data_IF_051252302046
#
_entry.id   IF_051252302046
#
_cell.length_a   1.000
_cell.length_b   1.000
_cell.length_c   1.000
_cell.angle_alpha   90.00
_cell.angle_beta   90.00
_cell.angle_gamma   90.00
#
_symmetry.space_group_name_H-M   'P 1'
#
loop_
_entity.id
_entity.type
_entity.pdbx_description
1 polymer ?
#
# COMPACT_ATOMS: atom_id res chain seq x y z
N UNK A 1 -10.58 9.96 -1.80
CA UNK A 1 -9.86 9.79 -2.87
C UNK A 1 -10.40 10.21 -4.03
N UNK A 2 -10.32 10.43 -5.30
CA UNK A 2 -10.87 10.24 -6.90
C UNK A 2 -9.80 10.55 -7.60
N UNK A 3 -9.04 9.35 -8.62
CA UNK A 3 -8.58 9.86 -9.70
C UNK A 3 -9.45 10.82 -11.02
N UNK A 4 -8.52 11.91 -11.35
CA UNK A 4 -9.59 12.73 -12.44
C UNK A 4 -9.22 12.14 -13.65
N UNK A 5 -7.89 12.32 -13.80
CA UNK A 5 -7.07 12.04 -15.00
C UNK A 5 -5.72 11.77 -14.81
N UNK A 6 -4.72 10.95 -15.91
CA UNK A 6 -3.89 10.34 -15.85
C UNK A 6 -3.10 10.74 -17.47
N UNK A 7 -2.09 11.68 -17.33
CA UNK A 7 -1.06 11.36 -19.05
C UNK A 7 -0.06 11.06 -18.99
N UNK A 8 0.79 9.93 -19.72
CA UNK A 8 1.91 9.28 -19.55
C UNK A 8 2.65 9.75 -20.34
N UNK A 9 4.12 10.30 -20.46
CA UNK A 9 4.56 11.42 -21.40
C UNK A 9 5.83 9.84 -21.80
N UNK A 10 5.85 9.20 -20.74
CA UNK A 10 7.23 8.27 -20.81
C UNK A 10 7.56 7.06 -19.84
N UNK A 11 6.99 5.92 -20.06
CA UNK A 11 6.91 4.38 -19.38
C UNK A 11 7.81 3.48 -19.54
N UNK A 12 9.73 3.70 -19.16
CA UNK A 12 10.35 3.04 -19.60
C UNK A 12 9.79 1.25 -19.11
N UNK A 13 9.53 1.27 -18.06
CA UNK A 13 8.66 0.20 -17.23
C UNK A 13 7.81 -0.52 -18.02
N UNK A 14 6.93 -0.36 -19.03
CA UNK A 14 6.57 -0.73 -19.55
C UNK A 14 6.61 -1.10 -21.11
N UNK A 15 7.95 -0.69 -21.80
CA UNK A 15 8.84 -0.61 -22.90
C UNK A 15 7.75 -0.02 -23.61
N UNK A 16 7.75 1.30 -22.61
CA UNK A 16 6.70 2.50 -23.99
C UNK A 16 5.43 2.32 -24.29
N UNK A 17 4.63 1.36 -23.95
CA UNK A 17 3.71 1.00 -24.19
C UNK A 17 2.32 2.03 -24.04
N UNK A 18 2.25 2.76 -22.96
CA UNK A 18 1.74 3.69 -22.41
C UNK A 18 2.31 5.08 -22.64
N UNK A 19 3.19 5.12 -23.32
CA UNK A 19 3.80 6.43 -23.61
C UNK A 19 3.07 7.39 -24.78
N UNK A 20 2.58 8.87 -24.40
CA UNK A 20 1.51 9.39 -25.21
C UNK A 20 0.08 9.17 -24.62
N UNK A 21 -0.36 8.04 -23.87
CA UNK A 21 -1.82 7.86 -23.45
C UNK A 21 -1.65 9.30 -22.58
N UNK A 22 -3.58 9.50 -22.72
CA UNK A 22 -3.78 10.51 -21.27
C UNK A 22 -5.63 9.61 -21.39
N UNK A 23 -5.64 9.39 -19.75
CA UNK A 23 -7.10 8.50 -19.44
C UNK A 23 -7.76 8.96 -18.76
N UNK A 24 -8.73 9.87 -19.46
CA UNK A 24 -9.74 10.42 -18.67
C UNK A 24 -10.22 9.79 -17.81
N UNK A 25 -10.29 10.10 -16.31
CA UNK A 25 -10.86 8.86 -15.15
C UNK A 25 -12.38 9.80 -15.03
N UNK A 26 -12.55 10.29 -14.32
CA UNK A 26 -13.92 11.51 -13.90
C UNK A 26 -13.63 12.84 -14.64
N UNK A 27 -14.83 13.90 -14.01
CA UNK A 27 -14.31 15.27 -14.20
C UNK A 27 -14.22 16.09 -13.06
N UNK A 28 -13.90 17.42 -13.17
CA UNK A 28 -13.18 17.66 -12.16
C UNK A 28 -13.76 18.11 -10.93
N UNK A 29 -15.24 17.95 -10.83
CA UNK A 29 -15.94 17.89 -9.83
C UNK A 29 -16.53 16.63 -9.12
N UNK A 30 -16.19 15.33 -9.23
CA UNK A 30 -16.36 14.58 -8.74
C UNK A 30 -16.95 14.54 -7.45
N UNK A 31 -17.64 13.99 -7.08
CA UNK A 31 -18.44 13.73 -5.29
C UNK A 31 -16.96 12.90 -4.92
N UNK A 32 -16.09 12.91 -3.92
CA UNK A 32 -15.30 11.99 -3.60
C UNK A 32 -16.08 11.14 -2.58
N UNK A 33 -17.43 11.74 -1.71
CA UNK A 33 -18.35 10.86 -0.87
C UNK A 33 -18.92 9.49 -1.27
N UNK A 34 -19.14 9.76 -3.01
CA UNK A 34 -19.98 8.71 -3.35
C UNK A 34 -18.92 7.22 -3.79
N UNK A 35 -19.24 5.98 -3.69
CA UNK A 35 -18.42 5.05 -4.07
C UNK A 35 -18.85 5.12 -5.78
N UNK A 36 -18.11 4.89 -6.04
CA UNK A 36 -17.88 5.30 -7.50
C UNK A 36 -16.67 4.81 -8.22
N UNK A 37 -16.68 3.26 -8.44
CA UNK A 37 -15.59 2.24 -9.38
C UNK A 37 -15.47 2.51 -10.79
N UNK A 38 -14.31 2.28 -10.81
CA UNK A 38 -13.77 2.37 -12.87
C UNK A 38 -13.13 1.14 -12.73
N UNK A 39 -14.06 0.20 -14.25
CA UNK A 39 -14.01 -0.90 -14.43
C UNK A 39 -13.08 -0.27 -16.10
N UNK A 40 -11.62 -0.64 -16.10
CA UNK A 40 -10.83 -1.17 -17.08
C UNK A 40 -11.59 -3.18 -18.30
N UNK A 41 -12.10 -2.77 -19.12
CA UNK A 41 -12.50 -3.42 -20.37
C UNK A 41 -11.29 -3.74 -21.19
N UNK A 42 -11.56 -4.32 -21.81
CA UNK A 42 -10.59 -4.87 -23.17
C UNK A 42 -9.81 -6.53 -23.04
N UNK A 43 -9.54 -6.75 -24.29
CA UNK A 43 -8.66 -7.83 -24.67
C UNK A 43 -7.55 -8.05 -23.78
N UNK A 44 -6.96 -9.62 -23.66
CA UNK A 44 -6.05 -9.86 -22.97
C UNK A 44 -4.59 -9.42 -23.76
N UNK A 45 -3.72 -8.95 -23.05
CA UNK A 45 -2.49 -7.74 -23.21
C UNK A 45 -2.88 -6.35 -23.83
N UNK A 46 -3.81 -5.74 -23.88
CA UNK A 46 -3.67 -4.57 -23.99
C UNK A 46 -3.62 -3.30 -23.35
N UNK A 47 -2.87 -3.71 -22.22
CA UNK A 47 -2.54 -3.11 -21.19
C UNK A 47 -2.85 -2.52 -19.67
N UNK A 48 -3.95 -3.25 -19.81
CA UNK A 48 -4.62 -2.90 -18.16
C UNK A 48 -4.03 -2.55 -17.21
N UNK A 49 -3.30 -3.73 -17.15
CA UNK A 49 -2.41 -4.23 -15.35
C UNK A 49 -1.43 -3.56 -15.86
N UNK A 50 -0.60 -3.21 -16.64
CA UNK A 50 0.14 -2.05 -16.70
C UNK A 50 0.19 -0.87 -16.56
N UNK A 51 -0.98 -0.43 -16.73
CA UNK A 51 -2.36 0.74 -16.42
C UNK A 51 -2.02 1.09 -14.58
N UNK A 52 -2.92 -0.06 -14.26
CA UNK A 52 -2.74 -0.22 -12.58
C UNK A 52 -1.54 0.09 -11.96
N UNK A 53 -0.58 -0.70 -12.57
CA UNK A 53 1.20 -0.95 -12.25
C UNK A 53 1.72 0.45 -12.28
N UNK A 54 1.36 1.05 -13.33
CA UNK A 54 2.03 2.73 -13.49
C UNK A 54 1.34 3.44 -12.47
N UNK A 55 0.03 3.94 -11.91
CA UNK A 55 -0.36 4.45 -11.28
C UNK A 55 -0.14 4.46 -9.82
N UNK A 56 0.34 2.76 -9.10
CA UNK A 56 0.90 2.11 -8.36
C UNK A 56 2.12 2.59 -7.90
N UNK A 57 2.92 2.83 -9.58
CA UNK A 57 4.26 3.13 -9.36
C UNK A 57 4.38 4.60 -9.05
N UNK A 58 3.99 5.48 -9.66
CA UNK A 58 3.40 7.11 -9.52
C UNK A 58 3.47 6.95 -8.28
N UNK A 59 2.30 6.20 -7.47
CA UNK A 59 1.87 6.86 -5.97
C UNK A 59 3.24 6.22 -5.26
N UNK A 60 4.12 5.28 -5.58
CA UNK A 60 5.04 4.78 -4.60
C UNK A 60 6.04 5.69 -4.90
N UNK A 61 6.55 6.19 -5.95
CA UNK A 61 7.50 7.29 -5.75
C UNK A 61 7.23 8.30 -5.66
N UNK A 62 6.08 8.86 -5.47
CA UNK A 62 5.84 10.83 -5.10
C UNK A 62 6.25 10.11 -3.16
N UNK A 63 5.24 8.80 -2.79
CA UNK A 63 5.33 8.18 -1.11
C UNK A 63 6.79 8.53 -0.44
N UNK A 64 7.83 7.26 -1.79
CA UNK A 64 9.52 7.77 -0.76
C UNK A 64 9.71 9.48 -1.66
N UNK A 65 9.56 9.91 -1.87
CA UNK A 65 10.19 11.48 -2.13
C UNK A 65 9.49 11.81 -1.06
N UNK A 66 7.99 11.94 -0.89
CA UNK A 66 7.64 12.98 0.27
C UNK A 66 6.92 12.75 1.59
N UNK A 67 7.47 11.07 2.03
CA UNK A 67 7.03 10.52 3.17
C UNK A 67 7.84 9.21 3.14
N UNK A 68 9.61 9.55 3.17
CA UNK A 68 10.17 8.92 3.40
C UNK A 68 10.55 7.97 4.75
N UNK A 69 10.16 8.63 5.73
CA UNK A 69 9.57 7.88 7.10
C UNK A 69 8.54 6.64 6.82
N UNK A 70 8.02 6.28 5.75
CA UNK A 70 6.67 5.25 6.27
C UNK A 70 7.29 4.44 4.61
N UNK A 71 7.51 5.27 3.70
CA UNK A 71 7.83 4.68 2.11
C UNK A 71 9.01 4.87 2.25
N UNK A 72 9.31 3.36 1.96
CA UNK A 72 10.94 3.40 1.35
C UNK A 72 11.54 2.11 -0.01
N UNK A 73 12.48 1.96 -0.37
CA UNK A 73 12.34 1.32 -1.61
C UNK A 73 13.07 2.36 -2.84
N UNK A 74 13.44 1.52 -3.95
CA UNK A 74 14.05 2.22 -5.01
C UNK A 74 12.79 2.73 -6.62
N UNK A 75 12.47 3.99 -5.84
CA UNK A 75 11.66 4.19 -6.75
C UNK A 75 12.04 4.37 -8.57
N UNK A 76 11.15 4.17 -8.97
CA UNK A 76 11.00 4.19 -10.82
C UNK A 76 11.18 5.78 -11.14
N UNK A 77 12.43 6.54 -11.68
CA UNK A 77 12.41 8.03 -12.29
C UNK A 77 12.49 7.69 -13.27
N UNK A 78 12.16 6.54 -14.34
CA UNK A 78 12.40 6.83 -15.67
C UNK A 78 10.73 6.79 -16.54
N UNK A 79 9.80 7.06 -15.39
CA UNK A 79 8.13 7.27 -14.90
C UNK A 79 7.69 8.51 -14.92
N UNK A 80 7.48 8.95 -16.43
CA UNK A 80 6.93 10.69 -16.59
C UNK A 80 5.55 10.67 -17.04
N UNK A 81 4.91 11.40 -15.76
CA UNK A 81 3.05 11.80 -15.84
C UNK A 81 2.83 12.94 -15.46
N UNK A 82 1.99 13.15 -15.99
CA UNK A 82 0.73 14.22 -15.19
C UNK A 82 -0.50 13.74 -14.67
N UNK A 83 -0.81 13.48 -13.25
CA UNK A 83 -1.73 12.48 -12.46
C UNK A 83 -3.10 13.42 -11.81
N UNK A 84 -3.66 13.94 -12.04
CA UNK A 84 -4.77 14.63 -11.45
C UNK A 84 -5.81 13.63 -10.56
N UNK A 85 -5.99 14.24 -9.07
CA UNK A 85 -6.78 13.21 -8.25
C UNK A 85 -7.67 14.52 -7.09
N UNK A 86 -8.52 14.00 -7.20
CA UNK A 86 -9.50 15.09 -5.88
C UNK A 86 -9.49 14.02 -4.59
N UNK A 87 -9.23 14.88 -3.33
CA UNK A 87 -9.04 14.46 -2.26
C UNK A 87 -9.40 15.17 -1.05
N UNK A 88 -10.05 14.42 -0.13
CA UNK A 88 -10.95 15.04 0.72
C UNK A 88 -9.64 15.52 2.08
N UNK A 89 -9.77 16.79 3.24
CA UNK A 89 -8.74 16.41 4.11
C UNK A 89 -10.04 16.05 5.26
N UNK A 90 -9.33 15.93 6.28
CA UNK A 90 -10.35 15.48 8.09
C UNK A 90 -11.33 16.48 8.14
N UNK A 91 -11.67 17.91 7.24
CA UNK A 91 -12.58 18.67 7.82
C UNK A 91 -13.63 18.45 6.41
N UNK A 92 -13.46 17.67 5.16
CA UNK A 92 -13.86 17.07 4.21
C UNK A 92 -14.21 18.62 2.97
N UNK A 93 -12.78 19.19 3.09
CA UNK A 93 -12.42 20.08 2.32
C UNK A 93 -11.93 19.77 1.11
N UNK A 94 -12.43 19.60 0.13
CA UNK A 94 -12.26 19.37 -1.26
C UNK A 94 -10.89 19.90 -1.49
N UNK A 95 -9.77 19.10 -2.13
CA UNK A 95 -8.59 19.66 -2.49
C UNK A 95 -8.46 19.18 -3.60
N UNK A 96 -8.34 19.94 -5.27
CA UNK A 96 -7.78 19.38 -6.51
C UNK A 96 -6.65 19.29 -6.68
N UNK A 97 -5.58 18.21 -6.88
CA UNK A 97 -4.05 18.18 -6.79
C UNK A 97 -3.51 17.53 -7.79
N UNK A 98 -2.42 18.10 -8.46
CA UNK A 98 -1.85 17.55 -9.78
C UNK A 98 -0.54 17.40 -9.19
N UNK A 99 -0.35 16.16 -9.47
CA UNK A 99 1.29 15.58 -9.33
C UNK A 99 2.32 15.27 -10.63
N UNK A 100 3.21 16.10 -11.13
CA UNK A 100 3.98 15.57 -12.06
C UNK A 100 5.52 15.34 -12.06
N UNK A 101 5.98 14.81 -13.10
CA UNK A 101 7.15 14.50 -13.08
C UNK A 101 7.37 14.33 -14.53
N UNK A 102 8.59 15.69 -15.32
CA UNK A 102 8.23 16.07 -16.29
C UNK A 102 9.51 15.87 -17.25
N UNK A 103 10.06 14.90 -18.64
CA UNK A 103 11.36 15.00 -18.56
C UNK A 103 11.99 16.23 -19.35
N UNK A 104 12.67 16.96 -18.21
CA UNK A 104 13.38 18.11 -18.27
C UNK A 104 14.89 17.54 -18.25
N UNK A 105 15.50 18.82 -19.35
CA UNK A 105 17.23 18.32 -18.85
C UNK A 105 17.78 18.43 -18.05
N UNK A 106 17.42 18.93 -17.19
CA UNK A 106 18.61 18.70 -15.82
C UNK A 106 18.70 17.09 -15.37
N UNK A 107 19.51 16.92 -14.47
CA UNK A 107 20.09 15.99 -13.91
C UNK A 107 19.34 15.68 -12.65
N UNK A 108 17.85 15.95 -12.11
CA UNK A 108 17.28 16.05 -11.22
C UNK A 108 15.52 16.14 -11.74
N UNK A 109 15.19 14.33 -11.81
CA UNK A 109 13.87 14.45 -12.54
C UNK A 109 12.75 14.26 -11.08
N UNK A 110 13.01 15.29 -10.55
CA UNK A 110 12.03 15.88 -8.97
C UNK A 110 10.63 16.13 -9.45
N UNK A 111 9.54 15.38 -8.42
CA UNK A 111 7.94 15.39 -8.62
C UNK A 111 7.87 16.71 -8.30
N UNK A 112 7.04 17.30 -9.20
CA UNK A 112 5.86 18.84 -8.29
C UNK A 112 4.57 18.00 -8.46
N UNK A 113 4.13 18.74 -7.13
CA UNK A 113 2.62 19.11 -6.46
C UNK A 113 2.47 20.41 -6.36
N UNK A 114 1.36 20.43 -7.09
CA UNK A 114 0.25 21.60 -7.12
C UNK A 114 -0.66 21.60 -6.51
N UNK A 115 -1.72 22.60 -6.74
CA UNK A 115 -3.01 22.40 -5.99
C UNK A 115 -3.69 23.75 -6.48
N UNK A 116 -5.28 23.10 -6.70
CA UNK A 116 -5.96 24.25 -7.82
C UNK A 116 -6.36 25.37 -6.70
N UNK A 117 -6.24 26.65 -6.79
CA UNK A 117 -6.37 27.78 -5.79
C UNK A 117 -6.92 28.55 -6.90
N UNK A 118 -8.56 29.09 -6.51
CA UNK A 118 -8.86 30.13 -7.12
C UNK A 118 -9.09 29.55 -8.86
N UNK A 119 -8.72 28.76 -9.39
CA UNK A 119 -8.98 28.52 -10.91
C UNK A 119 -7.45 28.76 -11.11
N UNK A 120 -6.37 28.67 -10.38
CA UNK A 120 -4.82 28.34 -10.82
C UNK A 120 -4.34 27.64 -10.24
N UNK A 121 -3.08 26.54 -11.04
CA UNK A 121 -2.33 25.75 -10.32
C UNK A 121 -1.07 26.43 -9.59
N UNK A 122 -1.13 26.34 -8.07
CA UNK A 122 0.03 26.47 -7.24
C UNK A 122 0.96 25.50 -6.64
N UNK A 123 1.91 26.03 -7.49
CA UNK A 123 3.38 24.76 -6.58
C UNK A 123 3.59 24.87 -5.00
N UNK A 124 3.20 23.34 -4.32
CA UNK A 124 3.27 23.34 -2.89
C UNK A 124 4.68 22.80 -2.82
N UNK A 125 5.61 23.43 -2.00
CA UNK A 125 6.84 23.28 -1.08
C UNK A 125 7.03 23.01 0.22
N UNK A 126 6.28 23.08 1.06
CA UNK A 126 5.95 22.31 1.88
C UNK A 126 5.30 20.72 2.36
N UNK A 127 6.48 19.96 3.05
CA UNK A 127 6.83 18.73 2.83
C UNK A 127 5.68 18.30 3.51
N UNK A 128 4.68 18.90 4.53
CA UNK A 128 3.86 18.64 5.46
C UNK A 128 2.20 18.90 4.92
N UNK A 129 2.00 19.83 4.30
CA UNK A 129 1.30 20.25 3.21
C UNK A 129 0.60 19.26 2.21
N UNK A 130 1.90 18.85 1.70
CA UNK A 130 1.90 17.88 0.57
C UNK A 130 1.67 16.46 1.24
N UNK A 131 2.42 15.95 2.02
CA UNK A 131 1.77 14.73 3.22
C UNK A 131 0.32 14.83 3.19
N UNK A 132 -0.28 15.65 3.71
CA UNK A 132 -2.00 15.61 4.22
C UNK A 132 -2.61 15.58 2.38
N UNK A 133 -1.80 15.76 1.66
CA UNK A 133 -2.58 15.63 0.30
C UNK A 133 -2.52 14.83 -0.46
N UNK A 134 -1.50 13.51 -0.12
CA UNK A 134 -1.51 12.03 -0.36
C UNK A 134 -2.22 11.20 0.23
N UNK A 135 -2.63 9.85 -0.51
CA UNK A 135 -3.28 8.75 -0.01
C UNK A 135 -2.57 8.51 0.99
N UNK A 136 -3.56 8.36 2.21
CA UNK A 136 -3.13 7.49 3.41
C UNK A 136 -2.52 5.91 3.14
N UNK A 137 -2.83 5.62 2.33
CA UNK A 137 -3.14 3.90 1.92
C UNK A 137 -3.27 4.08 0.59
N UNK A 138 -2.11 2.90 -0.17
CA UNK A 138 -2.32 2.93 -1.95
C UNK A 138 -2.62 0.86 -1.49
N UNK A 139 -3.90 0.22 -1.72
CA UNK A 139 -3.98 -0.91 -1.67
C UNK A 139 -3.97 -1.60 -3.19
N UNK A 140 -3.05 -2.62 -3.39
CA UNK A 140 -3.26 -3.28 -4.70
C UNK A 140 -4.10 -4.64 -4.89
N UNK A 141 -5.28 -5.13 -5.46
CA UNK A 141 -5.68 -6.00 -4.99
C UNK A 141 -5.73 -7.32 -6.32
N UNK A 142 -5.02 -8.22 -6.13
CA UNK A 142 -4.74 -9.86 -7.12
C UNK A 142 -5.54 -10.64 -6.77
N UNK A 143 -6.28 -11.72 -7.33
CA UNK A 143 -6.50 -12.92 -7.32
C UNK A 143 -5.35 -14.12 -7.66
N UNK A 144 -3.77 -13.24 -8.28
CA UNK A 144 -2.66 -13.80 -8.31
C UNK A 144 -2.66 -13.99 -9.53
N UNK A 145 -3.56 -13.73 -10.64
CA UNK A 145 -3.00 -13.81 -11.97
C UNK A 145 -1.90 -13.14 -12.68
N UNK A 146 -1.78 -11.58 -11.59
CA UNK A 146 -1.55 -10.45 -12.35
C UNK A 146 -0.71 -10.23 -11.69
N UNK A 147 0.93 -10.61 -12.22
CA UNK A 147 2.24 -10.56 -11.97
C UNK A 147 3.36 -9.33 -11.94
N UNK A 148 2.17 -8.33 -12.65
CA UNK A 148 2.81 -7.20 -13.13
C UNK A 148 2.70 -6.44 -11.94
N UNK A 149 1.43 -6.04 -11.76
CA UNK A 149 1.29 -5.06 -10.06
C UNK A 149 1.28 -5.27 -9.26
N UNK A 150 2.70 -6.31 -8.79
CA UNK A 150 3.12 -6.53 -7.68
C UNK A 150 4.23 -6.07 -7.53
N UNK A 151 5.04 -5.67 -8.50
CA UNK A 151 6.35 -4.61 -8.73
C UNK A 151 6.21 -3.47 -7.58
N UNK A 152 5.82 -2.47 -7.79
CA UNK A 152 5.57 -1.52 -6.90
C UNK A 152 5.71 -1.62 -5.09
N UNK A 153 4.94 -2.52 -5.34
CA UNK A 153 4.32 -3.12 -3.90
C UNK A 153 5.62 -4.04 -2.79
N UNK A 154 6.01 -4.70 -3.90
CA UNK A 154 7.54 -5.51 -3.53
C UNK A 154 8.68 -4.84 -3.15
N UNK A 155 8.64 -3.60 -4.26
CA UNK A 155 9.98 -2.72 -3.76
C UNK A 155 10.08 -1.80 -2.66
N UNK A 156 8.53 -1.01 -2.19
CA UNK A 156 8.08 -0.81 -0.99
C UNK A 156 8.05 -2.03 0.44
N UNK A 157 7.34 -3.06 0.01
CA UNK A 157 8.23 -4.35 1.39
C UNK A 157 9.27 -4.25 1.24
N UNK A 158 10.48 -4.80 0.31
CA UNK A 158 11.44 -4.58 0.21
C UNK A 158 12.71 -3.57 0.95
N UNK A 159 12.29 -2.39 0.67
CA UNK A 159 12.33 -1.15 1.38
C UNK A 159 12.16 -1.37 3.01
N UNK A 160 10.87 -1.14 3.30
CA UNK A 160 10.85 -1.66 4.80
C UNK A 160 11.19 -3.33 5.21
N UNK A 161 10.86 -4.06 4.40
CA UNK A 161 12.18 -5.03 5.14
C UNK A 161 13.97 -5.27 5.60
N UNK A 162 14.83 -4.17 4.52
CA UNK A 162 15.43 -3.85 5.21
C UNK A 162 15.69 -2.85 6.24
N UNK A 163 14.78 -1.84 6.23
CA UNK A 163 15.07 -1.32 7.50
C UNK A 163 14.86 -1.90 8.46
N UNK A 164 13.96 -2.84 8.35
CA UNK A 164 13.85 -3.49 9.99
C UNK A 164 14.91 -4.55 10.46
N UNK A 165 15.83 -4.96 9.07
CA UNK A 165 16.70 -6.11 9.09
C UNK A 165 17.93 -5.18 9.90
N UNK A 166 18.16 -3.75 9.25
CA UNK A 166 19.42 -2.64 10.02
C UNK A 166 18.88 -2.12 10.77
N UNK A 167 18.10 -2.01 11.53
CA UNK A 167 17.20 -1.83 13.17
C UNK A 167 17.18 -2.77 14.37
N UNK A 168 16.83 -4.43 13.29
CA UNK A 168 17.21 -5.17 14.78
C UNK A 168 18.43 -5.16 15.03
N UNK A 169 19.56 -4.95 13.99
CA UNK A 169 21.23 -5.42 14.53
C UNK A 169 21.88 -4.11 14.60
N UNK A 170 21.02 -2.78 15.26
CA UNK A 170 21.53 -1.74 15.46
C UNK A 170 21.06 -1.86 16.99
N UNK A 171 21.63 -1.66 18.12
CA UNK A 171 21.30 -0.70 19.65
C UNK A 171 20.90 -0.19 19.77
N UNK A 172 21.22 1.48 18.88
CA UNK A 172 20.43 2.65 18.84
C UNK A 172 19.04 2.98 18.17
N UNK A 173 18.83 1.75 17.37
CA UNK A 173 17.62 1.51 17.01
C UNK A 173 16.93 0.82 16.67
N UNK A 174 16.82 -0.76 17.82
CA UNK A 174 16.47 -1.41 17.69
C UNK A 174 14.86 -1.00 18.79
N UNK A 175 14.96 -0.32 19.51
CA UNK A 175 13.71 0.68 20.55
C UNK A 175 13.01 1.00 19.52
N UNK A 176 13.65 1.50 18.46
CA UNK A 176 13.02 2.83 17.65
C UNK A 176 11.74 2.28 16.72
N UNK A 177 10.50 2.89 16.87
CA UNK A 177 9.61 1.56 16.05
C UNK A 177 9.51 2.32 14.20
N UNK A 178 9.21 1.59 13.51
CA UNK A 178 9.33 1.58 12.31
C UNK A 178 7.60 1.65 11.72
N UNK A 179 7.46 3.38 11.06
CA UNK A 179 6.44 3.26 10.60
C UNK A 179 5.69 2.63 9.30
N UNK A 180 5.27 1.91 9.31
CA UNK A 180 4.35 1.11 8.38
C UNK A 180 4.33 1.81 6.81
N UNK A 181 4.68 1.02 5.65
CA UNK A 181 4.93 1.15 4.27
C UNK A 181 3.16 2.07 4.02
N UNK A 182 3.13 2.88 2.95
CA UNK A 182 1.83 3.32 2.32
C UNK A 182 1.18 2.65 1.23
N UNK A 183 2.15 1.65 0.95
CA UNK A 183 1.74 0.79 -0.19
C UNK A 183 1.24 -0.97 0.84
N UNK A 184 0.03 -1.12 0.04
CA UNK A 184 0.47 -2.56 0.55
C UNK A 184 -0.80 -3.08 -0.95
N UNK A 185 -0.05 -4.74 -1.06
CA UNK A 185 -0.46 -5.66 -1.77
C UNK A 185 -1.23 -6.68 -1.18
N UNK A 186 -2.15 -7.08 -1.51
CA UNK A 186 -3.36 -8.19 -1.10
C UNK A 186 -3.80 -8.80 -1.96
N UNK A 187 -3.51 -10.28 -1.92
CA UNK A 187 -3.35 -11.07 -2.89
C UNK A 187 -4.05 -12.92 -1.93
N UNK A 188 -4.47 -13.52 -3.23
CA UNK A 188 -4.82 -14.90 -2.32
C UNK A 188 -4.08 -15.51 -1.04
N UNK A 189 -2.82 -15.24 -1.39
CA UNK A 189 -2.28 -15.93 -0.24
C UNK A 189 -1.90 -14.95 1.35
N UNK A 190 -3.23 -13.30 1.04
CA UNK A 190 -2.50 -12.70 2.34
C UNK A 190 -4.27 -12.29 2.58
N UNK A 191 -5.13 -12.99 2.03
CA UNK A 191 -6.34 -13.16 2.13
C UNK A 191 -7.02 -13.13 3.53
N UNK A 192 -6.17 -14.53 3.81
CA UNK A 192 -6.87 -14.86 5.12
C UNK A 192 -6.31 -14.48 6.74
N UNK A 193 -4.97 -13.38 6.22
CA UNK A 193 -4.62 -13.01 7.46
C UNK A 193 -5.10 -11.53 7.77
N UNK A 194 -6.06 -10.60 6.01
CA UNK A 194 -6.81 -9.68 6.35
C UNK A 194 -7.99 -10.16 7.14
N UNK A 195 -8.44 -10.85 6.94
CA UNK A 195 -9.81 -11.62 7.84
C UNK A 195 -9.64 -12.25 9.18
N UNK A 196 -8.63 -12.84 9.70
CA UNK A 196 -8.31 -12.98 10.82
C UNK A 196 -7.75 -12.06 11.26
N UNK A 197 -7.12 -10.79 11.22
CA UNK A 197 -6.73 -9.50 11.84
C UNK A 197 -8.30 -8.99 11.48
N UNK A 198 -9.12 -8.38 10.79
CA UNK A 198 -10.57 -8.01 11.06
C UNK A 198 -11.27 -8.44 12.57
N UNK A 199 -10.77 -9.76 12.41
CA UNK A 199 -12.30 -10.70 13.22
C UNK A 199 -11.50 -10.79 14.64
N UNK A 200 -10.05 -10.59 15.01
CA UNK A 200 -9.54 -10.34 15.75
C UNK A 200 -9.60 -8.84 16.49
N UNK A 201 -9.17 -7.94 16.15
CA UNK A 201 -9.00 -6.80 16.02
C UNK A 201 -9.98 -5.81 15.43
N UNK A 202 -10.79 -5.71 15.02
CA UNK A 202 -11.75 -5.07 14.47
C UNK A 202 -12.67 -4.20 15.16
N UNK A 203 -13.76 -3.27 15.07
CA UNK A 203 -14.54 -2.75 16.11
C UNK A 203 -15.67 -4.10 15.79
N UNK A 204 -16.80 -4.01 16.77
CA UNK A 204 -17.55 -4.66 16.82
C UNK A 204 -18.74 -5.16 15.61
N UNK A 205 -18.40 -4.45 14.82
CA UNK A 205 -19.68 -3.68 13.89
C UNK A 205 -18.66 -4.32 12.65
N UNK A 206 -17.33 -3.96 12.14
CA UNK A 206 -16.95 -4.89 11.29
C UNK A 206 -17.08 -6.32 11.36
N UNK A 207 -16.54 -7.19 12.59
CA UNK A 207 -16.39 -8.23 13.12
C UNK A 207 -17.81 -8.96 12.69
N UNK A 208 -18.84 -8.11 12.99
CA UNK A 208 -20.42 -9.00 12.92
C UNK A 208 -20.66 -8.89 11.35
N UNK A 209 -20.20 -8.07 10.46
CA UNK A 209 -20.30 -7.61 9.03
C UNK A 209 -19.98 -8.91 8.59
N UNK A 210 -18.58 -8.76 8.95
CA UNK A 210 -18.03 -10.11 8.14
C UNK A 210 -18.03 -11.54 7.89
N UNK A 211 -18.87 -11.94 9.63
CA UNK A 211 -19.08 -13.16 10.14
C UNK A 211 -21.05 -13.53 8.99
N UNK A 212 -21.31 -11.91 9.35
CA UNK A 212 -22.68 -12.11 8.38
C UNK A 212 -22.49 -12.40 6.96
N UNK A 213 -21.38 -11.85 6.32
CA UNK A 213 -21.25 -11.90 4.66
C UNK A 213 -20.98 -13.03 4.51
N UNK A 214 -19.92 -13.68 5.11
CA UNK A 214 -19.38 -14.93 4.57
C UNK A 214 -20.08 -16.07 5.66
N UNK A 215 -21.32 -15.93 5.85
CA UNK A 215 -22.49 -17.02 6.83
C UNK A 215 -21.39 -17.92 7.26
N UNK A 216 -20.53 -17.49 8.25
CA UNK A 216 -19.51 -17.46 9.52
C UNK A 216 -20.54 -18.24 10.38
N UNK A 217 -19.94 -19.26 11.41
CA UNK A 217 -21.29 -19.04 12.98
C UNK A 217 -20.32 -18.18 13.83
N UNK A 218 -18.73 -18.36 13.94
CA UNK A 218 -17.99 -17.93 14.64
C UNK A 218 -16.58 -18.38 14.58
N UNK A 219 -15.71 -17.29 14.89
CA UNK A 219 -14.08 -17.16 14.54
C UNK A 219 -13.76 -17.98 16.15
N UNK A 220 -13.27 -19.22 15.98
CA UNK A 220 -13.12 -19.83 16.89
C UNK A 220 -11.53 -20.14 17.87
N UNK A 221 -10.49 -20.33 16.82
CA UNK A 221 -9.23 -20.10 17.13
C UNK A 221 -8.24 -20.25 15.25
N UNK A 222 -7.31 -19.91 15.38
CA UNK A 222 -6.11 -19.81 14.50
C UNK A 222 -4.69 -20.03 14.92
N UNK A 223 -3.80 -20.58 13.77
CA UNK A 223 -2.37 -20.89 14.15
C UNK A 223 -1.22 -19.95 13.66
N UNK A 224 -0.58 -19.01 14.37
CA UNK A 224 0.41 -18.64 13.66
C UNK A 224 1.83 -19.04 14.01
N UNK A 225 2.66 -19.26 12.82
CA UNK A 225 3.30 -19.98 12.89
C UNK A 225 4.72 -18.95 12.57
N UNK A 226 5.56 -18.52 13.24
CA UNK A 226 6.70 -17.39 13.19
C UNK A 226 7.82 -18.42 12.95
N UNK A 227 8.64 -18.22 12.01
CA UNK A 227 9.95 -18.92 12.00
C UNK A 227 11.38 -17.77 11.94
N UNK A 228 11.88 -18.09 13.24
CA UNK A 228 13.29 -17.08 13.33
C UNK A 228 14.32 -17.90 12.93
N UNK A 229 14.17 -19.13 12.50
CA UNK A 229 15.63 -20.19 12.23
C UNK A 229 15.61 -20.81 11.08
N UNK A 230 15.82 -20.06 9.99
CA UNK A 230 15.37 -20.42 8.38
C UNK A 230 17.03 -20.35 8.46
N UNK A 231 17.22 -21.49 7.73
CA UNK A 231 18.57 -22.17 6.40
C UNK A 231 18.99 -20.24 6.17
N UNK A 232 18.58 -19.95 5.60
CA UNK A 232 18.80 -18.70 4.68
C UNK A 232 19.05 -17.20 5.91
N UNK A 233 18.70 -17.53 7.55
CA UNK A 233 19.27 -16.30 8.37
C UNK A 233 20.34 -16.12 8.67
N UNK A 234 20.94 -15.37 9.02
CA UNK A 234 22.11 -15.07 9.36
C UNK A 234 22.34 -15.84 10.62
N UNK A 235 23.92 -16.40 10.97
CA UNK A 235 24.27 -16.81 11.81
C UNK A 235 23.41 -16.68 13.38
N UNK A 236 23.24 -17.27 13.88
CA UNK A 236 22.20 -16.86 15.41
C UNK A 236 20.68 -16.47 15.17
N UNK A 237 20.46 -16.92 14.18
CA UNK A 237 18.70 -16.62 13.82
C UNK A 237 18.14 -14.99 13.01
N UNK A 238 17.22 -14.85 13.01
CA UNK A 238 16.56 -13.72 12.50
C UNK A 238 16.40 -12.89 13.92
N UNK A 239 17.10 -11.30 14.19
CA UNK A 239 17.05 -10.82 14.86
C UNK A 239 16.04 -9.77 15.21
N UNK A 240 15.52 -9.46 16.06
CA UNK A 240 13.78 -8.81 16.08
C UNK A 240 14.36 -7.24 16.61
N UNK A 241 13.59 -6.34 15.98
CA UNK A 241 12.85 -5.21 16.56
C UNK A 241 12.04 -5.80 18.21
N UNK A 242 12.06 -4.57 18.76
CA UNK A 242 11.16 -4.21 20.26
C UNK A 242 10.19 -4.55 20.00
N UNK A 243 9.53 -4.14 19.02
CA UNK A 243 8.38 -3.95 18.41
C UNK A 243 8.06 -5.20 17.68
N UNK A 244 8.57 -6.05 17.48
CA UNK A 244 7.89 -7.49 16.75
C UNK A 244 8.19 -7.87 17.91
N UNK A 245 8.63 -7.89 18.91
CA UNK A 245 9.09 -8.73 20.02
C UNK A 245 7.63 -8.99 20.84
N UNK A 246 7.65 -7.40 20.75
CA UNK A 246 5.64 -6.90 21.51
C UNK A 246 4.87 -7.31 21.12
N UNK A 247 4.97 -7.67 19.55
CA UNK A 247 3.98 -8.38 18.70
C UNK A 247 3.60 -9.73 18.76
N UNK A 248 4.73 -10.63 18.67
CA UNK A 248 4.94 -11.79 19.39
C UNK A 248 4.34 -11.88 20.57
N UNK A 249 4.71 -11.17 21.92
CA UNK A 249 4.13 -11.33 22.97
C UNK A 249 2.43 -10.97 23.30
N UNK A 250 2.07 -9.93 22.67
CA UNK A 250 0.31 -9.92 22.74
C UNK A 250 0.17 -11.00 21.70
N UNK A 251 0.34 -11.60 20.69
CA UNK A 251 -0.39 -12.74 20.03
C UNK A 251 -0.70 -13.90 21.25
N UNK A 252 0.39 -14.20 22.26
CA UNK A 252 0.60 -15.16 22.83
C UNK A 252 -0.46 -15.18 24.21
N UNK A 253 -1.08 -13.68 24.01
CA UNK A 253 -1.84 -13.51 25.30
C UNK A 253 -3.24 -13.82 24.54
N UNK A 254 -3.80 -13.68 23.54
CA UNK A 254 -4.94 -13.51 22.58
C UNK A 254 -5.49 -15.04 22.95
N UNK A 255 -6.76 -14.92 23.53
CA UNK A 255 -7.21 -16.33 23.62
C UNK A 255 -7.99 -16.92 22.58
N UNK A 256 -8.36 -16.32 21.51
CA UNK A 256 -8.51 -17.24 20.18
C UNK A 256 -6.91 -17.78 19.62
N UNK A 257 -5.57 -17.85 19.76
CA UNK A 257 -4.23 -18.14 19.35
C UNK A 257 -4.40 -19.73 20.55
N UNK A 258 -4.58 -20.67 19.36
CA UNK A 258 -4.69 -22.28 20.06
C UNK A 258 -2.83 -22.55 20.04
N UNK A 259 -1.89 -21.91 18.92
CA UNK A 259 -0.53 -22.47 19.53
C UNK A 259 0.52 -21.01 18.55
N UNK A 260 0.79 -20.15 19.19
CA UNK A 260 2.36 -19.71 18.34
C UNK A 260 3.51 -21.06 18.64
N UNK A 261 4.06 -21.74 17.23
CA UNK A 261 4.64 -22.30 17.61
C UNK A 261 5.76 -21.41 16.24
N UNK A 262 7.24 -21.72 17.03
CA UNK A 262 8.33 -21.31 16.58
C UNK A 262 8.84 -22.53 15.66
N UNK A 263 8.67 -22.96 14.24
CA UNK A 263 8.93 -23.58 13.80
C UNK A 263 10.06 -23.24 12.35
N UNK A 264 10.96 -24.42 11.79
CA UNK A 264 12.24 -24.31 10.97
C UNK A 264 11.16 -24.29 9.25
N UNK A 265 9.63 -23.63 9.03
CA UNK A 265 9.66 -23.54 7.70
C UNK A 265 8.63 -22.76 8.34
N UNK A 266 8.34 -22.16 6.51
CA UNK A 266 8.82 -20.22 6.66
C UNK A 266 7.31 -19.76 5.94
N UNK A 267 6.27 -18.31 6.91
CA UNK A 267 5.77 -17.99 6.71
C UNK A 267 5.39 -16.33 7.30
N UNK A 268 5.68 -15.76 6.30
CA UNK A 268 6.22 -14.03 6.79
C UNK A 268 4.11 -13.65 6.90
N UNK A 269 3.70 -14.29 7.89
CA UNK A 269 2.23 -13.94 8.37
C UNK A 269 2.22 -12.50 9.72
N UNK A 270 3.23 -12.57 10.24
CA UNK A 270 2.72 -11.81 11.48
C UNK A 270 2.46 -10.18 11.07
N UNK A 271 4.10 -9.73 10.26
CA UNK A 271 3.79 -8.54 9.86
C UNK A 271 2.88 -8.18 9.03
N UNK A 272 2.14 -8.99 8.20
CA UNK A 272 0.79 -8.45 7.12
C UNK A 272 -0.29 -8.15 8.25
N UNK A 273 -0.50 -9.64 8.94
CA UNK A 273 -1.80 -9.46 10.48
C UNK A 273 -1.33 -8.19 11.36
N UNK A 274 -0.13 -7.74 11.89
CA UNK A 274 -0.23 -6.75 13.18
C UNK A 274 -0.04 -5.03 12.05
N UNK A 275 0.20 -5.07 10.67
CA UNK A 275 0.24 -4.18 9.98
C UNK A 275 -1.58 -3.90 9.68
N UNK A 276 -1.95 -4.77 9.11
CA UNK A 276 -3.52 -5.19 8.72
C UNK A 276 -4.34 -4.80 9.94
N UNK A 277 -3.81 -5.12 11.53
CA UNK A 277 -4.32 -4.86 12.76
C UNK A 277 -4.65 -3.60 13.21
N UNK A 278 -4.09 -2.42 12.53
CA UNK A 278 -4.09 -0.95 13.16
C UNK A 278 -5.01 0.26 12.33
N UNK A 279 -5.28 0.15 10.86
CA UNK A 279 -5.71 0.60 9.80
C UNK A 279 -6.43 0.40 8.72
N UNK A 280 -6.67 -1.29 8.84
CA UNK A 280 -7.45 -1.54 7.26
C UNK A 280 -8.71 -1.43 8.00
N UNK A 281 -10.04 -1.28 7.09
CA UNK A 281 -11.25 -1.70 6.60
C UNK A 281 -11.50 -1.86 5.68
N UNK A 282 -11.80 -3.32 5.49
CA UNK A 282 -11.99 -3.64 4.13
C UNK A 282 -13.31 -4.14 4.12
N UNK A 283 -13.96 -3.46 3.90
CA UNK A 283 -15.54 -3.79 3.27
C UNK A 283 -15.35 -4.71 1.99
N UNK A 284 -15.35 -5.97 1.72
CA UNK A 284 -14.96 -6.85 0.30
C UNK A 284 -16.08 -6.80 -0.19
N UNK A 285 -16.10 -5.82 -1.31
CA UNK A 285 -17.19 -5.70 -2.03
C UNK A 285 -17.61 -7.68 -3.17
N UNK A 286 -18.49 -7.77 -3.53
CA UNK A 286 -19.29 -8.71 -4.49
C UNK A 286 -18.31 -8.87 -5.26
N UNK A 287 -17.78 -10.17 -5.63
CA UNK A 287 -17.42 -10.88 -6.97
C UNK A 287 -18.90 -11.16 -6.91
N UNK A 288 -19.61 -10.88 -8.23
CA UNK A 288 -20.26 -11.58 -9.11
C UNK A 288 -20.36 -12.25 -10.07
N UNK A 289 -20.62 -13.33 -10.10
CA UNK A 289 -20.18 -14.72 -11.44
C UNK A 289 -19.58 -13.92 -12.51
#
# INVERSE_FOLDING_TARGET
MKLVSLTITGADTCGGLLDGINVPFRGPNANTNLFDPICLVGPNGTGKSQLLQVVAEIFHSVLCEFSPEEERGTSNDELFFELEYLISDLYEKFSRVRISRKRDGTRKKKIKVEVLVDEDWEELNDPRRISELLPAKVIGYTSGDNETLSLPFFASRAGYADEVAKNAKNKDKKDKPIKDPRLMLIDYSTNLEVLVANLLLGSEDVKQRLIETQRLEKFRSFRCVVQLNHPAAPSGGVKLTQELQNYIGFMKNVPHVSSIILRKILTFSIFLLMNLCTKLFLITGLTVH
#
